data_IF_003026520095
#
_entry.id   IF_003026520095
#
_cell.length_a   1.000
_cell.length_b   1.000
_cell.length_c   1.000
_cell.angle_alpha   90.00
_cell.angle_beta   90.00
_cell.angle_gamma   90.00
#
_symmetry.space_group_name_H-M   'P 1'
#
loop_
_entity.id
_entity.type
_entity.pdbx_description
1 polymer ?
#
# COMPACT_ATOMS: atom_id res chain seq x y z
N UNK A 1 13.11 -36.07 -32.83
CA UNK A 1 12.95 -36.00 -31.68
C UNK A 1 13.95 -34.89 -31.49
N UNK A 2 13.37 -33.42 -30.87
CA UNK A 2 14.40 -32.28 -31.10
C UNK A 2 15.64 -32.55 -29.81
N UNK A 3 16.73 -32.04 -30.53
CA UNK A 3 17.69 -32.48 -30.15
C UNK A 3 17.94 -31.82 -28.49
N UNK A 4 17.96 -32.11 -27.13
CA UNK A 4 17.89 -31.43 -26.41
C UNK A 4 18.95 -30.12 -25.66
N UNK A 5 20.17 -30.53 -26.63
CA UNK A 5 21.69 -30.07 -26.40
C UNK A 5 21.54 -28.46 -27.06
N UNK A 6 20.79 -28.64 -28.50
CA UNK A 6 20.48 -27.70 -29.38
C UNK A 6 19.99 -26.66 -28.74
N UNK A 7 18.54 -27.02 -27.66
CA UNK A 7 18.17 -25.97 -27.01
C UNK A 7 19.00 -25.46 -25.82
N UNK A 8 19.75 -25.67 -25.08
CA UNK A 8 20.42 -25.18 -24.20
C UNK A 8 21.57 -24.63 -24.59
N UNK A 9 22.14 -24.59 -25.93
CA UNK A 9 23.59 -23.80 -26.46
C UNK A 9 22.58 -22.87 -27.41
N UNK A 10 21.58 -22.88 -27.42
CA UNK A 10 20.73 -21.50 -28.17
C UNK A 10 20.37 -20.48 -27.10
N UNK A 11 19.64 -21.26 -25.55
CA UNK A 11 19.34 -20.45 -24.65
C UNK A 11 20.62 -19.62 -23.94
N UNK A 12 21.94 -20.93 -23.70
CA UNK A 12 23.11 -20.43 -23.41
C UNK A 12 23.15 -18.60 -24.28
N UNK A 13 23.33 -19.44 -25.89
CA UNK A 13 23.77 -17.88 -26.59
C UNK A 13 22.75 -16.77 -26.82
N UNK A 14 21.59 -16.80 -26.37
CA UNK A 14 20.50 -15.99 -26.21
C UNK A 14 21.28 -15.25 -24.99
N UNK A 15 21.23 -15.64 -23.80
CA UNK A 15 21.66 -14.70 -22.77
C UNK A 15 23.16 -14.00 -22.85
N UNK A 16 24.07 -14.37 -23.74
CA UNK A 16 24.91 -13.65 -23.83
C UNK A 16 24.62 -12.74 -25.05
N UNK A 17 23.92 -12.87 -26.01
CA UNK A 17 23.59 -12.15 -27.03
C UNK A 17 22.89 -10.83 -27.31
N UNK A 18 21.55 -11.18 -26.29
CA UNK A 18 20.50 -10.03 -25.71
C UNK A 18 20.31 -10.94 -24.69
N UNK A 19 20.66 -10.30 -23.61
CA UNK A 19 19.82 -10.45 -22.18
C UNK A 19 19.01 -9.70 -21.57
N UNK A 20 18.32 -9.00 -22.49
CA UNK A 20 16.98 -8.24 -22.28
C UNK A 20 16.11 -9.09 -22.78
N UNK A 21 16.44 -9.85 -23.84
CA UNK A 21 15.67 -10.59 -24.83
C UNK A 21 15.07 -11.68 -24.14
N UNK A 22 16.34 -12.52 -23.58
CA UNK A 22 16.18 -13.77 -23.09
C UNK A 22 15.63 -13.42 -21.74
N UNK A 23 15.66 -12.29 -21.05
CA UNK A 23 14.84 -12.37 -19.77
C UNK A 23 13.48 -12.29 -19.72
N UNK A 24 12.99 -11.34 -20.93
CA UNK A 24 11.99 -11.22 -21.41
C UNK A 24 11.30 -12.66 -21.77
N UNK A 25 11.80 -13.61 -22.76
CA UNK A 25 11.18 -14.92 -22.64
C UNK A 25 11.60 -15.94 -21.01
N UNK A 26 12.54 -15.51 -20.16
CA UNK A 26 12.14 -16.23 -19.57
C UNK A 26 11.45 -15.77 -17.81
N UNK A 27 11.03 -14.19 -17.67
CA UNK A 27 10.00 -13.61 -17.35
C UNK A 27 8.50 -14.64 -17.81
N UNK A 28 8.18 -14.65 -19.09
CA UNK A 28 7.07 -15.18 -19.78
C UNK A 28 6.80 -16.38 -19.29
N UNK A 29 7.87 -17.27 -19.17
CA UNK A 29 7.51 -18.73 -18.82
C UNK A 29 7.38 -19.18 -17.12
N UNK A 30 7.72 -17.79 -16.59
CA UNK A 30 7.63 -17.19 -15.21
C UNK A 30 6.39 -17.10 -14.60
N UNK A 31 5.43 -17.05 -15.35
CA UNK A 31 3.42 -16.71 -15.14
C UNK A 31 3.19 -15.49 -14.08
N UNK A 32 4.36 -14.53 -14.24
CA UNK A 32 4.14 -13.75 -13.45
C UNK A 32 2.98 -12.54 -13.94
N UNK A 33 2.41 -11.93 -12.93
CA UNK A 33 1.58 -10.86 -13.42
C UNK A 33 1.87 -9.46 -13.96
N UNK A 34 1.22 -9.32 -15.32
CA UNK A 34 2.25 -8.17 -16.05
C UNK A 34 2.52 -6.84 -15.58
N UNK A 35 2.48 -6.52 -14.02
CA UNK A 35 2.39 -5.49 -13.83
C UNK A 35 3.72 -5.64 -12.91
N UNK A 36 3.92 -7.00 -12.28
CA UNK A 36 5.55 -7.58 -11.79
C UNK A 36 6.22 -7.82 -12.92
N UNK A 37 6.51 -8.15 -14.22
CA UNK A 37 7.14 -8.30 -15.00
C UNK A 37 7.39 -6.98 -15.32
N UNK A 38 6.76 -6.07 -15.61
CA UNK A 38 7.40 -4.61 -15.88
C UNK A 38 8.32 -3.51 -14.98
N UNK A 39 8.14 -4.39 -13.65
CA UNK A 39 9.03 -3.55 -12.37
C UNK A 39 10.30 -4.57 -12.70
N UNK A 40 10.39 -6.16 -12.95
CA UNK A 40 11.48 -6.71 -12.91
C UNK A 40 11.64 -6.25 -14.45
N UNK A 41 11.16 -6.03 -15.45
CA UNK A 41 12.38 -5.83 -16.37
C UNK A 41 13.01 -4.33 -16.19
N UNK A 42 12.23 -3.16 -15.76
CA UNK A 42 13.07 -1.91 -15.45
C UNK A 42 14.22 -2.32 -14.13
N UNK A 43 14.01 -3.21 -13.37
CA UNK A 43 14.90 -3.81 -12.05
C UNK A 43 16.26 -4.53 -13.22
N UNK A 44 16.02 -5.62 -13.87
CA UNK A 44 16.73 -5.83 -14.75
C UNK A 44 17.67 -4.99 -15.37
N UNK A 45 16.88 -4.38 -16.15
CA UNK A 45 17.58 -3.60 -17.36
C UNK A 45 18.35 -2.78 -16.53
N UNK A 46 18.41 -1.90 -15.18
CA UNK A 46 19.45 -1.22 -14.20
C UNK A 46 20.62 -2.19 -14.14
N UNK A 47 19.90 -3.20 -13.37
CA UNK A 47 21.25 -4.19 -13.21
C UNK A 47 22.24 -4.54 -14.74
N UNK A 48 21.38 -4.54 -16.07
CA UNK A 48 22.70 -4.83 -17.28
C UNK A 48 23.25 -3.43 -17.41
N UNK A 49 22.20 -2.27 -16.98
CA UNK A 49 23.32 -1.24 -17.29
C UNK A 49 24.90 -0.78 -16.43
N UNK A 50 24.39 -1.45 -14.97
CA UNK A 50 25.56 -1.42 -14.22
C UNK A 50 26.76 -2.71 -14.80
N UNK A 51 26.45 -3.61 -14.98
CA UNK A 51 27.60 -4.52 -15.63
C UNK A 51 27.96 -4.23 -16.73
N UNK A 52 27.69 -3.54 -17.43
CA UNK A 52 28.15 -2.53 -19.03
C UNK A 52 28.90 -1.72 -18.59
N UNK A 53 28.80 -0.45 -17.30
CA UNK A 53 29.80 0.30 -16.78
C UNK A 53 30.49 -0.43 -15.84
N UNK A 54 30.73 -1.07 -15.43
CA UNK A 54 31.88 -2.24 -14.63
C UNK A 54 32.70 -3.30 -15.18
N UNK A 55 31.98 -2.93 -16.73
CA UNK A 55 32.64 -4.75 -17.87
C UNK A 55 32.82 -6.08 -16.98
N UNK A 56 31.58 -5.99 -16.72
CA UNK A 56 30.81 -7.35 -16.40
C UNK A 56 30.32 -7.98 -17.77
N UNK A 57 30.12 -9.12 -17.52
CA UNK A 57 28.90 -9.72 -18.26
C UNK A 57 28.32 -10.59 -17.48
N UNK A 58 27.00 -10.97 -17.86
CA UNK A 58 26.51 -11.99 -16.79
C UNK A 58 27.18 -13.26 -16.30
N UNK A 59 28.55 -13.76 -17.24
CA UNK A 59 29.42 -14.95 -16.95
C UNK A 59 30.40 -14.58 -16.41
N UNK A 60 31.11 -13.26 -16.37
CA UNK A 60 32.19 -12.85 -15.78
C UNK A 60 31.87 -12.19 -14.46
N UNK A 61 30.64 -11.66 -14.08
CA UNK A 61 30.34 -10.48 -12.85
C UNK A 61 30.44 -11.55 -11.50
N UNK A 62 31.50 -10.63 -10.84
CA UNK A 62 31.82 -11.25 -9.48
C UNK A 62 30.89 -10.91 -8.52
N UNK A 63 30.62 -11.37 -7.20
CA UNK A 63 30.31 -10.98 -5.77
C UNK A 63 30.14 -9.33 -5.81
N UNK A 64 31.42 -8.83 -5.39
CA UNK A 64 31.61 -7.97 -5.02
C UNK A 64 31.18 -6.63 -5.98
N UNK A 65 31.07 -6.58 -7.26
CA UNK A 65 30.00 -6.20 -8.52
C UNK A 65 28.10 -6.26 -8.33
N UNK A 66 27.70 -7.11 -7.74
CA UNK A 66 26.92 -7.42 -7.03
C UNK A 66 26.54 -6.32 -5.77
N UNK A 67 27.18 -6.68 -4.92
CA UNK A 67 27.28 -6.22 -3.79
C UNK A 67 27.30 -4.37 -4.25
N UNK A 68 28.10 -3.72 -4.68
CA UNK A 68 28.16 -2.77 -4.83
C UNK A 68 26.84 -1.97 -5.66
N UNK A 69 26.27 -3.09 -6.84
CA UNK A 69 25.39 -2.74 -7.19
C UNK A 69 24.45 -1.98 -6.74
N UNK A 70 23.80 -3.36 -5.50
CA UNK A 70 22.61 -2.97 -4.63
C UNK A 70 22.99 -2.09 -3.23
N UNK A 71 24.08 -2.10 -2.87
CA UNK A 71 24.22 -0.85 -1.99
C UNK A 71 24.31 0.53 -1.95
N UNK A 72 24.33 1.09 -3.54
CA UNK A 72 24.30 2.28 -4.59
C UNK A 72 22.96 2.54 -4.68
N UNK A 73 22.39 1.46 -4.76
CA UNK A 73 20.50 1.88 -4.83
C UNK A 73 19.92 2.87 -4.01
N UNK A 74 19.20 4.00 -4.34
CA UNK A 74 19.00 5.09 -3.41
C UNK A 74 17.61 4.69 -3.16
N UNK A 75 17.48 3.25 -2.50
CA UNK A 75 15.82 2.85 -2.80
C UNK A 75 15.88 2.37 -1.00
N UNK A 76 14.31 1.96 -0.87
CA UNK A 76 14.47 1.28 0.46
C UNK A 76 15.33 -0.23 0.73
N UNK A 77 15.09 -1.02 2.13
CA UNK A 77 16.17 -1.87 2.34
C UNK A 77 14.95 -3.09 1.35
N UNK A 78 13.67 -3.09 1.98
CA UNK A 78 13.07 -4.33 1.36
C UNK A 78 13.19 -3.83 -0.39
N UNK A 79 13.51 -2.97 -1.05
CA UNK A 79 13.42 -2.92 -2.24
C UNK A 79 14.15 -3.51 -2.77
N UNK A 80 15.78 -2.95 -2.20
CA UNK A 80 17.52 -3.47 -2.01
C UNK A 80 17.02 -5.11 -2.22
N UNK A 81 16.33 -5.82 -1.31
CA UNK A 81 16.46 -7.08 -1.10
C UNK A 81 15.16 -7.72 -2.50
N UNK A 82 14.35 -7.41 -2.75
CA UNK A 82 14.25 -7.99 -3.90
C UNK A 82 14.71 -7.86 -5.29
N UNK A 83 15.75 -6.34 -5.30
CA UNK A 83 16.34 -6.48 -6.50
C UNK A 83 17.36 -8.05 -6.10
N UNK A 84 17.83 -8.02 -5.00
CA UNK A 84 19.01 -9.52 -4.90
C UNK A 84 18.21 -10.49 -5.18
N UNK A 85 16.79 -10.72 -4.98
CA UNK A 85 16.33 -11.99 -5.42
C UNK A 85 15.78 -11.89 -6.32
N UNK A 86 15.53 -11.02 -7.27
CA UNK A 86 15.89 -11.02 -8.51
C UNK A 86 16.74 -11.30 -9.19
N UNK A 87 17.81 -10.67 -9.26
CA UNK A 87 19.35 -11.00 -9.43
C UNK A 87 20.12 -12.77 -9.39
N UNK A 88 19.67 -13.29 -8.44
CA UNK A 88 19.68 -14.39 -7.79
C UNK A 88 19.09 -15.51 -8.37
N UNK A 89 18.05 -14.91 -8.47
CA UNK A 89 17.45 -16.39 -8.89
C UNK A 89 17.61 -16.34 -10.49
N UNK A 90 17.63 -15.46 -11.45
CA UNK A 90 18.03 -15.37 -12.76
C UNK A 90 19.63 -15.61 -13.07
N UNK A 91 20.38 -15.59 -12.31
CA UNK A 91 21.50 -16.17 -12.81
C UNK A 91 21.69 -17.54 -12.08
N UNK A 92 20.33 -17.96 -11.17
CA UNK A 92 20.68 -19.71 -10.58
C UNK A 92 20.00 -19.85 -11.96
N UNK A 93 19.10 -19.74 -13.13
CA UNK A 93 18.70 -19.87 -14.03
C UNK A 93 19.65 -20.15 -15.42
N UNK A 94 20.32 -19.06 -15.27
CA UNK A 94 21.54 -18.88 -16.26
C UNK A 94 23.13 -19.76 -16.04
N UNK A 95 22.81 -20.12 -14.63
CA UNK A 95 23.65 -21.29 -14.48
C UNK A 95 23.76 -21.95 -14.68
N UNK A 96 22.54 -22.56 -14.66
CA UNK A 96 21.30 -24.10 -15.04
C UNK A 96 21.82 -24.53 -16.32
N UNK A 97 21.38 -23.13 -17.22
CA UNK A 97 21.60 -23.18 -18.67
C UNK A 97 23.03 -23.52 -19.21
N UNK A 98 23.82 -22.62 -18.43
CA UNK A 98 25.37 -23.28 -19.43
C UNK A 98 26.38 -24.03 -18.26
N UNK A 99 25.51 -24.51 -17.20
CA UNK A 99 26.27 -26.05 -17.08
C UNK A 99 27.32 -25.27 -16.14
N UNK A 100 27.45 -24.15 -15.63
CA UNK A 100 28.65 -22.96 -15.08
C UNK A 100 28.65 -23.29 -13.35
N UNK A 101 30.01 -22.55 -13.06
CA UNK A 101 30.07 -22.87 -11.80
C UNK A 101 29.15 -21.88 -10.94
N UNK A 102 29.44 -22.28 -9.50
CA UNK A 102 28.17 -21.26 -8.61
C UNK A 102 27.79 -19.88 -8.75
N UNK A 103 26.41 -19.68 -8.57
CA UNK A 103 26.13 -18.15 -8.74
C UNK A 103 26.39 -17.06 -7.88
N UNK A 104 27.03 -15.86 -8.18
CA UNK A 104 28.04 -15.48 -7.78
C UNK A 104 26.80 -14.47 -6.33
N UNK A 105 25.63 -14.07 -6.83
CA UNK A 105 24.67 -13.11 -5.79
C UNK A 105 24.14 -14.23 -4.90
N UNK A 106 24.51 -15.67 -4.47
CA UNK A 106 24.14 -16.47 -3.60
C UNK A 106 24.58 -15.92 -2.20
N UNK A 107 24.10 -16.52 -1.07
CA UNK A 107 24.59 -16.02 0.09
C UNK A 107 24.60 -14.77 0.31
N UNK A 108 24.70 -13.58 -0.42
CA UNK A 108 24.26 -11.84 -0.63
C UNK A 108 23.28 -11.56 0.39
N UNK A 109 22.44 -12.21 0.03
CA UNK A 109 20.74 -11.82 0.72
C UNK A 109 21.60 -12.49 2.36
N UNK A 110 21.53 -13.30 2.71
CA UNK A 110 22.12 -13.69 4.11
C UNK A 110 23.31 -13.08 4.82
N UNK A 111 24.01 -12.23 4.06
CA UNK A 111 25.47 -11.25 5.09
C UNK A 111 24.80 -10.39 5.93
N UNK A 112 25.15 -10.79 7.16
CA UNK A 112 24.75 -9.90 8.56
C UNK A 112 24.65 -8.44 7.81
N UNK A 113 26.33 -8.19 7.72
CA UNK A 113 26.82 -7.05 7.65
C UNK A 113 27.02 -6.28 6.08
N UNK A 114 26.62 -6.86 5.19
CA UNK A 114 26.75 -6.40 3.59
C UNK A 114 25.97 -5.19 3.45
N UNK A 115 26.88 -4.25 3.24
CA UNK A 115 26.10 -2.60 2.85
C UNK A 115 24.75 -2.19 2.83
N UNK A 116 24.47 -3.60 1.65
CA UNK A 116 22.77 -3.00 0.94
C UNK A 116 22.13 -3.01 2.29
N UNK A 117 22.25 -3.68 3.51
CA UNK A 117 21.61 -3.34 4.94
C UNK A 117 21.47 -1.95 5.41
N UNK A 118 22.67 -1.29 5.05
CA UNK A 118 22.41 -0.01 5.66
C UNK A 118 21.03 0.78 4.80
N UNK A 119 20.61 0.53 4.19
CA UNK A 119 19.91 1.50 3.44
C UNK A 119 18.18 1.79 4.76
N UNK A 120 18.05 2.74 4.66
CA UNK A 120 16.66 2.64 5.61
C UNK A 120 15.72 2.14 5.24
N UNK A 121 14.55 1.60 5.97
CA UNK A 121 13.80 0.56 6.21
C UNK A 121 12.29 1.26 5.70
N UNK A 122 10.91 0.20 5.03
CA UNK A 122 9.80 1.38 5.18
C UNK A 122 9.46 2.18 6.52
N UNK A 123 8.86 3.16 5.63
CA UNK A 123 8.01 3.58 6.89
C UNK A 123 6.99 2.69 7.59
N UNK A 124 6.90 2.69 9.05
CA UNK A 124 5.92 2.25 9.79
C UNK A 124 4.74 2.32 9.53
N UNK A 125 4.12 1.22 9.33
CA UNK A 125 2.60 0.41 8.86
C UNK A 125 1.53 2.02 9.52
N UNK A 126 0.70 2.44 8.43
CA UNK A 126 0.35 3.98 9.33
C UNK A 126 -1.16 3.14 9.35
N UNK A 127 -1.87 3.91 10.10
CA UNK A 127 -3.48 3.70 10.69
C UNK A 127 -3.87 5.00 10.76
N UNK A 128 -5.55 5.41 11.05
CA UNK A 128 -6.10 6.31 11.39
C UNK A 128 -6.15 5.97 12.92
N UNK A 129 -6.44 6.68 13.91
CA UNK A 129 -6.61 6.71 15.01
C UNK A 129 -8.15 6.94 15.23
N UNK A 130 -8.46 6.29 16.32
CA UNK A 130 -10.22 6.67 17.02
C UNK A 130 -10.64 8.35 16.42
N UNK A 131 -9.79 8.99 16.91
CA UNK A 131 -11.05 10.72 16.95
C UNK A 131 -10.92 10.79 15.02
N UNK A 132 -9.44 10.59 14.85
CA UNK A 132 -9.59 10.49 12.91
C UNK A 132 -10.57 9.72 12.24
N UNK A 133 -10.84 8.71 12.69
CA UNK A 133 -11.65 7.80 11.76
C UNK A 133 -13.14 8.46 12.15
N UNK A 134 -13.08 9.16 13.63
CA UNK A 134 -14.78 9.10 13.36
C UNK A 134 -15.04 10.60 13.08
N UNK A 135 -14.10 11.76 12.57
CA UNK A 135 -14.37 12.83 11.98
C UNK A 135 -14.09 12.75 10.78
N UNK A 136 -13.43 11.76 9.94
CA UNK A 136 -13.88 11.07 8.74
C UNK A 136 -14.44 10.57 8.23
N UNK A 137 -15.67 9.34 9.60
CA UNK A 137 -16.86 9.62 9.06
C UNK A 137 -17.71 9.96 9.03
N UNK A 138 -17.72 10.95 10.64
CA UNK A 138 -18.51 12.24 10.37
C UNK A 138 -18.48 12.69 9.13
N UNK A 139 -17.31 13.34 8.56
CA UNK A 139 -17.67 14.18 7.49
C UNK A 139 -18.41 13.49 6.27
N UNK A 140 -18.07 11.87 6.20
CA UNK A 140 -18.59 11.55 4.83
C UNK A 140 -20.67 11.47 4.64
N UNK A 141 -20.95 11.87 5.99
CA UNK A 141 -22.28 11.47 6.47
C UNK A 141 -22.61 13.36 6.13
N UNK A 142 -21.52 14.48 6.51
CA UNK A 142 -22.04 15.49 6.38
C UNK A 142 -22.98 15.84 5.42
N UNK A 143 -23.59 17.36 5.50
CA UNK A 143 -24.83 17.73 4.55
C UNK A 143 -23.85 18.08 2.95
N UNK A 144 -23.99 17.44 1.97
CA UNK A 144 -23.58 17.93 0.69
C UNK A 144 -24.52 19.52 0.36
N UNK A 145 -23.85 20.35 0.40
CA UNK A 145 -24.53 22.15 -0.11
C UNK A 145 -25.04 22.06 -1.25
N UNK A 146 -25.33 23.18 -1.88
CA UNK A 146 -25.67 23.33 -3.08
C UNK A 146 -24.29 23.46 -4.19
N UNK A 147 -24.79 22.16 -4.72
CA UNK A 147 -23.24 21.93 -5.49
C UNK A 147 -24.21 21.59 -7.47
N UNK A 148 -23.34 22.40 -8.66
CA UNK A 148 -23.72 21.63 -9.43
C UNK A 148 -24.10 20.08 -10.05
N UNK A 149 -25.06 19.50 -10.57
CA UNK A 149 -25.46 18.19 -10.57
C UNK A 149 -24.15 17.51 -10.88
N UNK A 150 -23.21 18.05 -12.13
CA UNK A 150 -21.82 17.31 -12.32
C UNK A 150 -20.99 16.92 -11.28
N UNK A 151 -21.20 18.24 -10.15
CA UNK A 151 -19.96 18.03 -8.85
C UNK A 151 -20.78 17.38 -7.86
N UNK A 152 -21.41 17.34 -7.42
CA UNK A 152 -22.88 16.51 -6.43
C UNK A 152 -22.66 15.00 -7.01
N UNK A 153 -22.45 14.60 -7.55
CA UNK A 153 -22.48 13.11 -8.27
C UNK A 153 -20.94 12.60 -8.13
N UNK A 154 -20.18 13.57 -8.33
CA UNK A 154 -18.75 12.46 -8.02
C UNK A 154 -18.49 13.00 -6.00
N UNK A 155 -18.71 14.06 -5.47
CA UNK A 155 -18.64 14.29 -4.28
C UNK A 155 -19.42 13.18 -3.48
N UNK A 156 -20.73 12.59 -3.96
CA UNK A 156 -21.32 11.18 -3.77
C UNK A 156 -20.44 10.12 -3.53
N UNK A 157 -20.03 9.57 -4.88
CA UNK A 157 -18.78 8.80 -5.73
C UNK A 157 -17.40 8.80 -4.48
N UNK A 158 -16.66 9.77 -4.73
CA UNK A 158 -16.36 9.92 -3.57
C UNK A 158 -15.89 9.73 -2.20
N UNK A 159 -17.28 10.33 -1.54
CA UNK A 159 -17.42 9.48 -0.04
C UNK A 159 -17.64 8.42 -0.01
N UNK A 160 -18.35 7.35 -0.97
CA UNK A 160 -18.77 6.15 -1.26
C UNK A 160 -17.56 5.37 -1.59
N UNK A 161 -16.16 5.83 -2.34
CA UNK A 161 -15.32 5.22 -2.04
C UNK A 161 -14.00 5.15 -1.54
N UNK A 162 -14.19 6.72 0.03
CA UNK A 162 -13.63 6.19 0.48
C UNK A 162 -14.06 5.23 1.63
N UNK A 163 -15.45 5.47 1.68
CA UNK A 163 -16.24 4.52 2.94
C UNK A 163 -15.96 2.58 2.40
N UNK A 164 -16.02 2.47 0.74
CA UNK A 164 -15.15 1.10 0.44
C UNK A 164 -13.57 0.67 1.76
N UNK A 165 -12.77 1.75 1.00
CA UNK A 165 -12.05 1.46 1.70
C UNK A 165 -11.37 1.40 2.99
N UNK A 166 -12.24 2.77 3.83
CA UNK A 166 -12.15 2.65 5.10
C UNK A 166 -13.26 1.25 6.23
N UNK A 167 -13.95 1.13 5.69
CA UNK A 167 -15.37 0.48 6.18
C UNK A 167 -15.40 -1.44 5.56
N UNK A 168 -14.52 -1.16 4.17
CA UNK A 168 -14.62 -2.61 3.94
C UNK A 168 -13.17 -3.53 3.20
N UNK A 169 -12.04 -2.21 3.54
CA UNK A 169 -10.59 -2.72 3.65
C UNK A 169 -10.32 -3.08 1.65
N UNK A 170 -11.22 -2.62 1.27
CA UNK A 170 -10.83 -2.81 -0.91
C UNK A 170 -9.69 -2.49 -0.65
N UNK A 171 -8.85 -3.10 -1.92
CA UNK A 171 -7.56 -2.51 -2.64
C UNK A 171 -7.92 -1.33 -3.99
N UNK A 172 -7.44 -0.26 -3.73
CA UNK A 172 -7.16 0.31 -4.70
C UNK A 172 -7.55 -0.03 -6.60
N UNK A 173 -6.62 -1.28 -7.11
CA UNK A 173 -6.95 -1.96 -7.98
C UNK A 173 -8.18 -2.52 -8.11
N UNK A 174 -8.65 -3.16 -6.79
CA UNK A 174 -10.27 -3.68 -6.50
C UNK A 174 -11.30 -3.21 -7.09
N UNK A 175 -11.42 -1.85 -6.29
CA UNK A 175 -12.33 -0.83 -6.33
C UNK A 175 -12.49 0.08 -7.70
N UNK A 176 -11.20 -0.27 -8.53
CA UNK A 176 -11.53 0.03 -9.77
C UNK A 176 -11.88 -0.33 -10.90
N UNK A 177 -12.06 -1.91 -10.35
CA UNK A 177 -13.02 -2.98 -11.55
C UNK A 177 -14.72 -3.50 -10.51
N UNK A 178 -14.84 -3.11 -9.64
CA UNK A 178 -15.97 -3.08 -8.57
C UNK A 178 -17.07 -3.08 -9.55
N UNK A 179 -18.26 -3.61 -10.11
CA UNK A 179 -19.33 -3.39 -11.10
C UNK A 179 -20.30 -3.23 -9.85
N UNK A 180 -21.46 -2.42 -10.25
CA UNK A 180 -23.04 -2.55 -9.76
C UNK A 180 -22.95 -3.88 -8.94
N UNK A 181 -23.24 -4.69 -10.15
CA UNK A 181 -23.40 -6.11 -9.78
C UNK A 181 -22.68 -7.13 -8.76
N UNK A 182 -21.51 -6.31 -7.94
CA UNK A 182 -20.53 -7.16 -6.99
C UNK A 182 -21.42 -6.74 -5.87
N UNK A 183 -22.47 -5.74 -5.56
CA UNK A 183 -23.38 -5.38 -4.67
C UNK A 183 -24.54 -5.44 -4.39
N UNK A 184 -25.19 -6.60 -3.55
CA UNK A 184 -26.86 -5.81 -3.36
C UNK A 184 -27.25 -4.65 -2.98
N UNK A 185 -28.11 -4.17 -2.80
CA UNK A 185 -28.59 -3.08 -1.96
C UNK A 185 -28.54 -3.75 -0.45
N UNK A 186 -28.06 -2.80 0.69
CA UNK A 186 -28.63 -3.52 2.04
C UNK A 186 -27.45 -4.62 2.59
N UNK A 187 -26.46 -4.93 0.91
CA UNK A 187 -25.49 -5.58 1.29
C UNK A 187 -24.27 -6.07 2.39
N UNK A 188 -24.23 -6.49 3.44
CA UNK A 188 -23.21 -6.05 4.37
C UNK A 188 -21.73 -7.04 3.65
N UNK A 189 -21.81 -7.17 2.53
CA UNK A 189 -20.25 -7.59 2.05
C UNK A 189 -20.38 -6.66 0.10
N UNK A 190 -19.27 -6.52 0.13
CA UNK A 190 -19.15 -6.43 -1.48
C UNK A 190 -18.45 -7.91 -2.02
N UNK A 191 -18.91 -8.20 -2.61
CA UNK A 191 -17.89 -9.38 -4.16
C UNK A 191 -17.00 -8.71 -4.70
N UNK A 192 -15.46 -9.18 -4.10
CA UNK A 192 -14.31 -8.50 -4.99
C UNK A 192 -14.25 -9.69 -6.12
N UNK A 193 -14.40 -9.17 -7.15
CA UNK A 193 -14.30 -10.18 -8.23
C UNK A 193 -12.56 -10.67 -8.56
N UNK A 194 -12.29 -11.62 -9.37
CA UNK A 194 -10.73 -11.85 -9.91
C UNK A 194 -10.77 -12.69 -10.76
N UNK A 195 -9.73 -12.32 -11.66
CA UNK A 195 -9.36 -13.80 -13.19
C UNK A 195 -9.44 -14.73 -12.90
N UNK A 196 -8.63 -15.45 -11.42
CA UNK A 196 -8.30 -16.11 -10.52
C UNK A 196 -9.44 -16.32 -10.21
N UNK A 197 -10.25 -17.73 -9.76
CA UNK A 197 -11.28 -18.06 -9.29
C UNK A 197 -11.30 -18.11 -7.22
N UNK A 198 -9.97 -18.26 -7.36
CA UNK A 198 -9.35 -18.86 -6.25
C UNK A 198 -8.85 -17.10 -5.24
N UNK A 199 -8.99 -16.23 -6.39
CA UNK A 199 -9.25 -14.95 -5.27
C UNK A 199 -9.97 -14.63 -5.48
N UNK A 200 -11.30 -14.35 -5.64
CA UNK A 200 -12.50 -14.15 -5.26
C UNK A 200 -13.18 -14.11 -4.00
N UNK A 201 -13.43 -12.94 -3.63
CA UNK A 201 -13.73 -12.69 -1.94
C UNK A 201 -14.82 -11.40 -1.93
N UNK A 202 -15.39 -12.39 -0.58
CA UNK A 202 -16.21 -11.22 0.01
C UNK A 202 -15.87 -10.39 0.93
N UNK A 203 -15.55 -9.06 0.45
CA UNK A 203 -15.11 -7.86 1.49
C UNK A 203 -16.33 -7.42 2.45
N UNK A 204 -16.31 -8.19 3.94
CA UNK A 204 -17.35 -7.57 5.06
C UNK A 204 -17.15 -5.84 4.75
N UNK A 205 -18.96 -5.29 4.66
CA UNK A 205 -18.52 -4.03 5.08
C UNK A 205 -19.08 -3.28 6.37
N UNK A 206 -18.39 -2.68 6.82
CA UNK A 206 -19.20 -1.65 7.90
C UNK A 206 -20.47 -1.27 7.86
N UNK A 207 -21.66 -1.22 8.55
CA UNK A 207 -22.55 -0.29 8.90
C UNK A 207 -22.56 0.65 7.59
N UNK A 208 -21.63 1.59 7.76
CA UNK A 208 -21.64 3.40 7.56
C UNK A 208 -21.16 2.96 6.49
N UNK A 209 -20.18 1.94 5.55
CA UNK A 209 -19.86 1.57 4.49
C UNK A 209 -21.25 1.27 3.53
N UNK A 210 -22.38 0.29 4.06
CA UNK A 210 -23.02 -0.41 3.35
C UNK A 210 -24.40 1.27 2.99
N UNK A 211 -24.63 2.02 3.88
CA UNK A 211 -25.23 3.38 3.46
C UNK A 211 -24.92 3.91 2.81
N UNK A 212 -23.39 4.52 3.15
CA UNK A 212 -22.97 5.48 1.76
C UNK A 212 -22.80 4.81 0.75
N UNK A 213 -22.34 3.22 0.60
CA UNK A 213 -22.44 2.77 -1.22
C UNK A 213 -24.32 2.81 -1.68
N UNK A 214 -25.32 2.44 -0.88
CA UNK A 214 -26.56 2.35 -1.24
C UNK A 214 -26.76 3.95 -1.63
N UNK A 215 -26.46 4.93 -0.32
CA UNK A 215 -26.78 6.34 -1.19
C UNK A 215 -26.08 6.84 -2.49
N UNK A 216 -24.63 5.95 -2.60
CA UNK A 216 -24.14 6.33 -3.72
C UNK A 216 -24.90 5.62 -5.51
N UNK A 217 -25.47 4.22 -4.74
CA UNK A 217 -25.95 3.42 -5.98
C UNK A 217 -27.29 4.00 -6.37
N UNK A 218 -27.80 5.28 -5.53
CA UNK A 218 -29.58 5.68 -5.69
C UNK A 218 -28.66 7.24 -6.29
N UNK A 219 -28.16 8.13 -6.00
CA UNK A 219 -27.27 8.95 -6.83
C UNK A 219 -26.98 8.58 -8.26
N UNK A 220 -26.37 7.90 -8.12
CA UNK A 220 -25.95 7.16 -9.43
C UNK A 220 -26.91 6.95 -10.24
N UNK A 221 -27.76 6.46 -10.10
CA UNK A 221 -29.08 6.11 -10.99
C UNK A 221 -30.22 7.49 -11.35
N UNK A 222 -30.13 8.07 -10.94
CA UNK A 222 -30.67 9.68 -10.40
C UNK A 222 -29.50 10.63 -11.12
N UNK A 223 -28.61 10.29 -11.61
CA UNK A 223 -27.50 10.76 -12.30
C UNK A 223 -27.23 10.76 -13.82
N UNK A 224 -28.22 9.47 -13.91
CA UNK A 224 -28.49 8.25 -15.56
C UNK A 224 -27.07 8.14 -16.07
N UNK A 225 -25.64 7.78 -14.84
CA UNK A 225 -24.43 7.44 -15.78
C UNK A 225 -24.47 6.11 -16.31
N UNK A 226 -23.99 5.79 -17.03
CA UNK A 226 -23.81 4.44 -18.28
C UNK A 226 -23.04 3.74 -17.51
N UNK A 227 -22.77 2.61 -18.09
CA UNK A 227 -22.21 1.27 -17.73
C UNK A 227 -22.08 0.74 -16.46
N UNK A 228 -21.24 0.13 -16.42
CA UNK A 228 -21.06 -1.05 -15.03
C UNK A 228 -20.60 -0.91 -13.99
N UNK A 229 -19.79 -0.22 -14.44
CA UNK A 229 -18.21 0.20 -12.96
C UNK A 229 -19.64 0.96 -12.01
N UNK A 230 -19.03 0.68 -10.76
CA UNK A 230 -19.45 1.06 -9.49
C UNK A 230 -19.01 2.55 -9.22
N UNK A 231 -17.64 2.82 -9.27
CA UNK A 231 -17.38 3.75 -9.33
C UNK A 231 -16.27 4.81 -10.70
N UNK A 232 -17.19 4.97 -11.82
CA UNK A 232 -16.64 5.70 -13.16
C UNK A 232 -16.24 6.83 -12.58
N UNK A 233 -15.22 7.21 -13.48
CA UNK A 233 -14.40 8.46 -13.34
C UNK A 233 -15.47 9.82 -14.33
N UNK A 234 -16.33 9.18 -15.30
CA UNK A 234 -17.31 10.29 -15.84
C UNK A 234 -18.32 9.80 -16.15
N UNK A 235 -19.47 10.13 -16.29
CA UNK A 235 -20.93 9.90 -16.67
C UNK A 235 -21.15 8.81 -17.82
N UNK A 236 -20.06 8.76 -18.80
CA UNK A 236 -19.74 7.58 -19.92
C UNK A 236 -19.24 6.56 -19.31
N UNK A 237 -19.32 6.50 -17.88
CA UNK A 237 -18.70 5.23 -17.29
C UNK A 237 -17.43 4.41 -17.35
N UNK A 238 -16.12 5.25 -18.06
CA UNK A 238 -14.93 5.21 -18.02
C UNK A 238 -14.58 5.05 -16.81
N UNK A 239 -13.75 4.00 -16.63
CA UNK A 239 -12.98 3.50 -15.14
C UNK A 239 -11.76 4.54 -14.42
N UNK A 240 -11.62 4.57 -13.34
CA UNK A 240 -11.63 5.59 -12.11
C UNK A 240 -9.45 4.75 -12.43
N UNK A 241 -8.52 5.84 -13.39
CA UNK A 241 -7.34 5.76 -12.79
C UNK A 241 -6.57 6.04 -11.51
N UNK A 242 -5.86 5.33 -10.83
CA UNK A 242 -5.79 4.98 -9.43
C UNK A 242 -5.20 6.38 -8.88
N UNK A 243 -4.70 7.30 -9.49
CA UNK A 243 -4.37 8.84 -9.59
C UNK A 243 -5.26 9.52 -9.20
N UNK A 244 -6.59 9.57 -9.97
CA UNK A 244 -8.23 9.80 -9.44
C UNK A 244 -8.08 9.49 -8.51
N UNK A 245 -8.33 8.25 -7.83
CA UNK A 245 -8.96 7.82 -6.54
C UNK A 245 -8.24 8.20 -5.57
N UNK A 246 -7.15 8.46 -5.45
CA UNK A 246 -5.84 8.98 -4.82
C UNK A 246 -6.36 10.85 -4.62
N UNK A 247 -6.69 11.38 -5.12
CA UNK A 247 -6.72 12.51 -5.37
C UNK A 247 -8.27 12.92 -4.73
N UNK A 248 -9.20 11.97 -5.07
CA UNK A 248 -10.70 11.31 -4.19
C UNK A 248 -10.34 11.92 -2.91
N UNK A 249 -9.73 10.57 -2.51
CA UNK A 249 -9.67 10.23 -1.23
C UNK A 249 -8.72 11.19 -0.47
N UNK A 250 -7.84 12.37 -0.86
CA UNK A 250 -7.14 13.21 -0.06
C UNK A 250 -8.13 14.42 -0.56
N UNK A 251 -9.10 14.46 -0.96
CA UNK A 251 -9.78 15.71 -1.04
C UNK A 251 -11.36 15.46 0.42
N UNK A 252 -11.63 14.47 0.54
CA UNK A 252 -12.12 14.04 1.34
C UNK A 252 -11.50 14.42 2.76
N UNK A 253 -10.85 13.47 2.88
CA UNK A 253 -9.70 13.69 4.04
C UNK A 253 -9.55 14.87 4.54
N UNK A 254 -9.15 15.96 3.41
CA UNK A 254 -8.54 17.08 3.91
C UNK A 254 -9.88 18.15 4.37
N UNK A 255 -11.02 17.29 4.14
CA UNK A 255 -12.26 18.01 4.21
C UNK A 255 -13.02 17.80 5.44
N UNK A 256 -12.53 16.05 5.66
CA UNK A 256 -12.95 15.96 7.31
C UNK A 256 -12.11 16.93 8.20
N UNK A 257 -10.87 17.55 8.12
CA UNK A 257 -9.77 17.85 8.63
C UNK A 257 -8.80 17.23 9.33
N UNK A 258 -8.61 16.05 9.59
CA UNK A 258 -7.51 14.88 9.82
C UNK A 258 -6.33 15.18 8.86
N UNK A 259 -5.92 16.03 7.85
CA UNK A 259 -5.05 16.14 7.17
C UNK A 259 -4.10 17.06 8.07
N UNK A 260 -4.89 17.98 8.94
CA UNK A 260 -3.40 19.34 9.14
C UNK A 260 -3.06 18.82 10.48
N UNK A 261 -3.43 17.41 11.42
CA UNK A 261 -2.66 17.36 12.60
C UNK A 261 -2.04 15.76 11.82
N UNK A 262 -1.87 15.49 10.82
CA UNK A 262 -1.26 14.11 10.27
C UNK A 262 0.15 14.34 10.26
N UNK A 263 1.28 13.87 10.54
CA UNK A 263 2.08 13.97 9.68
C UNK A 263 2.41 12.92 8.71
N UNK A 264 1.56 12.02 9.09
CA UNK A 264 1.62 10.75 7.50
C UNK A 264 0.55 10.85 6.87
N UNK A 265 0.48 11.15 5.36
CA UNK A 265 -0.86 11.18 4.26
C UNK A 265 -1.62 10.14 4.97
N UNK A 266 -2.62 10.23 5.09
CA UNK A 266 -3.74 8.75 4.87
C UNK A 266 -3.94 8.71 3.03
N UNK A 267 -3.60 7.35 2.81
CA UNK A 267 -3.43 6.77 1.91
C UNK A 267 -4.85 5.75 1.65
N UNK A 268 -4.94 5.00 0.42
CA UNK A 268 -6.44 4.16 0.48
C UNK A 268 -5.74 3.04 1.16
N UNK A 269 -4.16 2.40 1.35
CA UNK A 269 -3.59 2.18 2.38
C UNK A 269 -3.80 2.19 3.61
N UNK A 270 -3.82 2.91 3.70
CA UNK A 270 -4.06 4.32 5.17
C UNK A 270 -5.64 2.76 5.61
N UNK A 271 -6.54 3.78 4.96
CA UNK A 271 -7.81 3.47 5.61
C UNK A 271 -8.58 1.99 5.70
N UNK A 272 -7.65 1.20 4.65
CA UNK A 272 -7.51 -0.36 4.16
C UNK A 272 -6.69 -0.99 5.66
N UNK A 273 -6.10 -0.68 6.00
CA UNK A 273 -4.74 -1.07 7.73
C UNK A 273 -5.94 -0.40 8.31
N UNK A 274 -6.60 0.64 8.23
CA UNK A 274 -7.32 1.25 9.36
C UNK A 274 -8.59 0.56 9.69
N UNK A 275 -9.15 -0.23 8.53
CA UNK A 275 -10.11 -1.20 8.85
C UNK A 275 -9.91 -2.25 8.97
N UNK A 276 -8.76 -2.99 9.10
CA UNK A 276 -8.08 -4.47 9.68
C UNK A 276 -8.00 -3.89 11.09
N UNK A 277 -7.37 -2.69 11.41
CA UNK A 277 -6.91 -2.53 13.09
C UNK A 277 -8.52 -2.50 13.40
N UNK A 278 -9.76 -1.82 13.25
CA UNK A 278 -11.01 -1.92 14.06
C UNK A 278 -11.17 -3.40 14.20
N UNK A 279 -11.26 -4.43 13.36
CA UNK A 279 -11.51 -5.55 13.69
C UNK A 279 -10.86 -6.03 14.39
N UNK A 280 -9.74 -6.13 14.59
CA UNK A 280 -8.60 -6.55 15.65
C UNK A 280 -8.88 -5.72 17.07
N UNK A 281 -9.45 -4.70 16.84
CA UNK A 281 -9.77 -4.06 18.51
C UNK A 281 -11.04 -4.82 18.65
N UNK A 282 -11.71 -4.95 17.64
CA UNK A 282 -13.48 -6.11 17.90
C UNK A 282 -12.70 -7.18 18.43
N UNK A 283 -11.73 -7.65 18.84
CA UNK A 283 -11.29 -9.32 19.08
C UNK A 283 -11.21 -10.22 17.73
N UNK A 284 -11.53 -9.47 16.25
CA UNK A 284 -11.34 -10.32 15.42
C UNK A 284 -9.91 -11.20 15.41
N UNK A 285 -10.44 -12.82 15.16
CA UNK A 285 -9.06 -13.25 14.59
C UNK A 285 -8.37 -12.64 13.27
N UNK A 286 -6.92 -13.02 13.65
CA UNK A 286 -5.89 -12.29 12.08
C UNK A 286 -6.01 -13.29 10.74
N UNK A 287 -6.26 -14.42 11.11
CA UNK A 287 -6.86 -15.15 9.72
C UNK A 287 -8.14 -14.67 9.41
N UNK A 288 -9.30 -14.46 10.22
CA UNK A 288 -10.34 -14.11 9.54
C UNK A 288 -10.35 -12.68 9.21
N UNK A 289 -9.65 -11.59 9.48
CA UNK A 289 -9.22 -10.62 9.19
C UNK A 289 -8.33 -10.22 7.79
N UNK A 290 -7.62 -11.61 7.27
CA UNK A 290 -7.11 -12.10 6.38
C UNK A 290 -7.98 -12.46 5.32
N UNK A 291 -8.86 -13.56 5.78
CA UNK A 291 -9.85 -13.82 4.55
C UNK A 291 -10.57 -12.37 4.16
N UNK A 292 -11.17 -11.71 5.05
CA UNK A 292 -11.89 -10.46 4.75
C UNK A 292 -11.06 -9.37 3.84
N UNK A 293 -9.37 -9.68 3.95
CA UNK A 293 -8.89 -8.47 3.10
C UNK A 293 -8.56 -9.35 1.68
N UNK A 294 -8.40 -10.57 1.82
CA UNK A 294 -7.76 -11.61 0.92
C UNK A 294 -6.50 -11.43 0.75
N UNK A 295 -5.74 -11.72 1.92
CA UNK A 295 -4.26 -12.11 1.97
C UNK A 295 -4.42 -13.69 1.73
N UNK A 296 -3.27 -13.88 0.49
CA UNK A 296 -3.18 -15.30 0.41
C UNK A 296 -2.06 -16.07 1.04
N UNK A 297 -1.41 -15.29 1.74
CA UNK A 297 -0.61 -16.13 3.16
C UNK A 297 -1.56 -15.32 4.43
N UNK A 298 -1.08 -16.68 5.77
CA UNK A 298 -1.66 -15.88 7.19
C UNK A 298 -0.95 -15.22 7.48
N UNK A 299 0.92 -15.03 6.78
CA UNK A 299 1.53 -14.68 7.89
C UNK A 299 1.67 -13.01 7.80
N UNK A 300 0.86 -13.06 6.24
CA UNK A 300 0.31 -11.63 6.04
C UNK A 300 -0.83 -10.73 6.86
N UNK A 301 -1.26 -11.30 7.34
CA UNK A 301 -2.55 -11.19 8.75
C UNK A 301 -1.84 -11.08 9.54
N UNK A 302 -0.75 -11.74 10.29
CA UNK A 302 0.12 -11.67 11.75
C UNK A 302 0.70 -10.62 11.22
N UNK A 303 1.58 -10.76 10.49
CA UNK A 303 2.22 -9.13 10.51
C UNK A 303 1.33 -7.80 10.56
N UNK A 304 0.39 -7.83 9.88
CA UNK A 304 -0.68 -6.41 10.05
C UNK A 304 -1.25 -6.60 11.21
N UNK A 305 -1.26 -7.57 11.92
CA UNK A 305 -1.40 -7.19 13.26
C UNK A 305 -0.69 -6.87 14.39
N UNK A 306 0.59 -7.51 14.24
CA UNK A 306 1.75 -6.89 14.75
C UNK A 306 1.86 -5.73 14.82
N UNK A 307 1.90 -5.09 13.38
CA UNK A 307 2.12 -4.01 13.27
C UNK A 307 1.16 -2.73 13.81
N UNK A 308 -0.33 -3.35 14.32
CA UNK A 308 -1.40 -2.26 14.94
C UNK A 308 -1.14 -2.84 16.14
N UNK A 309 -0.83 -3.83 16.37
CA UNK A 309 -0.29 -3.68 18.16
C UNK A 309 1.37 -3.17 18.57
N UNK A 310 2.19 -2.51 17.83
CA UNK A 310 3.50 -2.07 17.53
C UNK A 310 2.59 -0.50 17.69
N UNK A 311 2.21 0.01 16.57
CA UNK A 311 1.12 1.28 16.34
C UNK A 311 0.21 1.52 17.82
N UNK A 312 -0.21 0.91 18.19
CA UNK A 312 -1.31 1.28 19.27
C UNK A 312 -0.56 1.25 20.60
N UNK A 313 0.74 0.63 20.78
CA UNK A 313 1.41 0.75 21.93
C UNK A 313 2.47 1.99 21.99
N UNK A 314 2.21 2.62 20.92
CA UNK A 314 2.84 3.94 20.44
C UNK A 314 2.28 4.94 21.01
N UNK A 315 0.67 4.73 20.44
CA UNK A 315 -0.55 5.64 20.72
C UNK A 315 -0.73 6.28 22.36
N UNK A 316 -0.67 5.02 22.86
CA UNK A 316 -0.68 5.06 24.43
C UNK A 316 0.47 5.52 24.82
N UNK A 317 1.90 5.60 24.52
CA UNK A 317 2.72 5.62 25.10
C UNK A 317 2.48 7.40 25.01
N UNK A 318 2.16 7.81 23.85
CA UNK A 318 2.39 9.63 23.25
C UNK A 318 1.51 10.32 24.14
N UNK A 319 0.55 9.42 24.78
CA UNK A 319 -1.38 10.14 25.11
C UNK A 319 -0.68 10.22 26.62
N UNK A 320 -0.16 8.89 27.19
CA UNK A 320 0.33 9.19 28.73
C UNK A 320 1.11 10.33 28.80
N UNK A 321 2.38 10.23 27.38
CA UNK A 321 3.13 11.48 28.30
C UNK A 321 2.76 12.91 27.52
N UNK A 322 2.07 13.04 27.38
CA UNK A 322 1.19 14.65 26.71
C UNK A 322 0.12 14.52 27.99
N UNK A 323 -0.34 13.62 28.66
CA UNK A 323 -1.04 13.90 29.75
C UNK A 323 -0.14 13.77 31.01
N UNK A 324 0.79 14.01 31.44
CA UNK A 324 1.92 14.03 32.13
C UNK A 324 2.59 15.28 31.74
N UNK A 325 2.71 15.88 30.79
CA UNK A 325 3.07 16.98 29.98
C UNK A 325 2.27 17.97 30.84
N UNK A 326 0.48 18.20 30.45
CA UNK A 326 -0.15 19.00 31.23
C UNK A 326 -0.49 18.94 32.72
N UNK A 327 -0.24 18.12 33.58
CA UNK A 327 -0.16 17.90 34.87
C UNK A 327 0.66 18.81 35.16
N UNK A 328 2.10 19.09 34.85
CA UNK A 328 2.98 19.65 35.29
C UNK A 328 3.13 21.18 34.87
N UNK A 329 1.91 21.78 34.29
CA UNK A 329 2.04 23.29 33.78
C UNK A 329 1.14 24.01 35.80
N UNK A 330 2.45 24.74 35.83
CA UNK A 330 2.20 25.45 37.00
C UNK A 330 0.85 26.62 36.94
N UNK A 331 0.14 26.05 38.32
CA UNK A 331 -0.94 26.82 38.77
C UNK A 331 -0.24 28.54 38.89
N UNK A 332 -1.00 29.30 37.75
CA UNK A 332 -0.70 30.36 37.97
C UNK A 332 -1.34 31.32 39.47
N UNK A 333 -0.89 30.79 40.41
CA UNK A 333 -1.43 31.64 41.78
C UNK A 333 -1.88 33.10 41.13
N UNK A 334 -3.73 33.12 41.01
CA UNK A 334 -4.39 34.26 41.19
C UNK A 334 -3.80 35.31 42.64
N UNK A 335 -3.35 35.00 43.33
CA UNK A 335 -3.43 35.66 44.87
C UNK A 335 -2.08 36.50 45.15
N UNK A 336 -1.28 37.39 44.05
CA UNK A 336 -0.41 38.31 44.38
C UNK A 336 -0.83 39.32 45.24
N UNK A 337 -0.77 39.18 46.18
CA UNK A 337 -1.22 40.06 47.18
C UNK A 337 -0.77 41.50 47.37
N UNK A 338 -1.50 42.66 47.98
CA UNK A 338 -1.30 44.11 48.39
C UNK A 338 0.16 43.99 48.68
N UNK A 339 0.34 45.39 48.39
CA UNK A 339 1.58 46.13 48.36
C UNK A 339 0.75 47.71 48.87
N UNK A 340 0.26 48.06 50.18
CA UNK A 340 0.49 49.13 50.80
C UNK A 340 0.84 48.84 52.36
N UNK A 341 1.96 50.23 52.29
CA UNK A 341 3.07 50.12 53.88
C UNK A 341 2.73 51.69 54.09
N UNK A 342 2.10 52.47 54.81
CA UNK A 342 2.14 53.85 55.50
C UNK A 342 3.52 54.38 55.64
N UNK A 343 3.46 55.59 55.77
CA UNK A 343 4.80 56.19 55.91
C UNK A 343 5.48 56.24 57.48
N UNK A 344 6.49 56.10 57.38
CA UNK A 344 6.77 57.35 58.36
C UNK A 344 8.26 58.95 57.88
N UNK A 345 7.19 59.62 58.44
CA UNK A 345 8.70 60.31 58.80
C UNK A 345 9.47 61.81 57.85
N UNK A 346 9.37 62.68 58.13
CA UNK A 346 9.74 64.17 57.71
C UNK A 346 9.34 64.76 56.70
#
# INVERSE_FOLDING_TARGET
MPNTSDLFDQQSTDWQADPHAAFDAWLTQQAFRASSADVYRAQWGNFLEWLATKRATLHTVQRPVIEQFVAQLDIRRPQRMRYLRLIERVLDHVREVESAATNPARFIAQDGNAAWRKARDNEPTGFLTHDERALLVAHLFSPIGTLPAGQRWRERRDRALVAVFLGGGVKTGEAAQLTIECYAAGAPYVTVDASNPLLIRQARLAPFATELIDNWISERKTAGLSGELLFPAAPSGRPMHKATMLRAIDAVVAASGIAASRVARASPQTLRNTYAAELFEDGTDPDRVGQWLGFQQTISANRLHRAWQEWMGEQIRERDMAQARAGEAPDVDPHGLSDDPEKPHL
#
